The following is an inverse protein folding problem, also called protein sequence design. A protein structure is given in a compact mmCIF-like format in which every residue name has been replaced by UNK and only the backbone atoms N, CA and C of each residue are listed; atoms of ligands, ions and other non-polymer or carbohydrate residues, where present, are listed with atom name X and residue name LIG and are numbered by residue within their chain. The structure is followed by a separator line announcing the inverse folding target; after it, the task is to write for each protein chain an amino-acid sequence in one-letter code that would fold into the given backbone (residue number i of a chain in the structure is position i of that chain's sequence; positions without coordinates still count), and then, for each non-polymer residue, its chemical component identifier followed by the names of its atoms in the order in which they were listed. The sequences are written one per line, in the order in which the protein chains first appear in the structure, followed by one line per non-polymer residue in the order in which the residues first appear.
data_IF_257788104018
#
_entry.id   IF_257788104018
#
_cell.length_a   1.000
_cell.length_b   1.000
_cell.length_c   1.000
_cell.angle_alpha   90.00
_cell.angle_beta   90.00
_cell.angle_gamma   90.00
#
_symmetry.space_group_name_H-M   'P 1'
#
loop_
_entity.id
_entity.type
_entity.pdbx_description
1 polymer ?
#
# COMPACT_ATOMS: atom_id res chain seq x y z
N UNK A 1 30.17 -16.99 35.40
CA UNK A 1 30.12 -15.95 34.91
C UNK A 1 28.71 -16.02 34.42
N UNK A 2 27.61 -15.28 34.58
CA UNK A 2 26.60 -14.85 34.67
C UNK A 2 26.37 -13.73 33.13
N UNK A 3 25.54 -14.07 32.32
CA UNK A 3 24.96 -12.86 31.37
C UNK A 3 24.38 -11.66 31.57
N UNK A 4 24.38 -10.21 31.72
CA UNK A 4 23.05 -9.98 32.00
C UNK A 4 21.72 -9.80 31.03
N UNK A 5 21.24 -10.55 31.41
CA UNK A 5 20.03 -10.22 30.62
C UNK A 5 19.18 -8.55 30.87
N UNK A 6 19.13 -8.68 29.65
CA UNK A 6 18.61 -7.24 29.03
C UNK A 6 17.41 -7.15 29.54
N UNK A 7 16.85 -6.10 30.72
CA UNK A 7 15.48 -5.78 31.06
C UNK A 7 14.73 -4.86 29.87
N UNK A 8 13.99 -5.50 28.59
CA UNK A 8 13.43 -4.35 28.25
C UNK A 8 12.00 -5.47 28.06
N UNK A 9 11.41 -5.58 29.10
CA UNK A 9 10.11 -5.92 28.50
C UNK A 9 9.02 -5.36 29.84
N UNK A 10 8.58 -4.39 29.98
CA UNK A 10 7.47 -3.76 30.62
C UNK A 10 6.50 -3.66 29.70
N UNK A 11 5.70 -4.63 29.90
CA UNK A 11 4.12 -5.18 29.12
C UNK A 11 3.18 -3.88 28.40
N UNK A 12 2.91 -3.34 27.51
CA UNK A 12 1.97 -3.13 26.97
C UNK A 12 0.51 -3.85 26.94
N UNK A 13 -0.19 -3.91 27.91
CA UNK A 13 -1.46 -4.45 27.97
C UNK A 13 -2.90 -4.41 26.91
N UNK A 14 -3.19 -5.67 26.85
CA UNK A 14 -3.96 -5.57 25.15
C UNK A 14 -4.91 -4.25 25.36
N UNK A 15 -5.64 -4.05 26.20
CA UNK A 15 -6.06 -2.19 26.95
C UNK A 15 -5.07 -0.79 25.79
N UNK A 16 -3.97 -1.19 26.01
CA UNK A 16 -3.21 0.13 25.85
C UNK A 16 -3.32 0.03 24.24
N UNK A 17 -3.48 -1.18 23.57
CA UNK A 17 -3.12 -1.49 21.58
C UNK A 17 -3.96 -0.98 21.39
N UNK A 18 -5.62 -0.79 22.02
CA UNK A 18 -6.99 -0.26 21.40
C UNK A 18 -6.67 1.39 21.23
N UNK A 19 -6.08 1.69 21.89
CA UNK A 19 -5.46 3.71 21.91
C UNK A 19 -4.38 3.78 21.37
N UNK A 20 -3.48 2.66 20.62
CA UNK A 20 -2.20 3.54 19.71
C UNK A 20 -3.28 3.71 18.14
N UNK A 21 -2.64 5.17 18.05
CA UNK A 21 -2.84 5.40 16.32
C UNK A 21 -1.72 4.51 15.31
N UNK A 22 -2.18 3.94 14.94
CA UNK A 22 -2.02 2.82 13.94
C UNK A 22 -1.97 3.38 12.20
N UNK A 23 -0.76 3.30 11.54
CA UNK A 23 -1.08 3.42 10.24
C UNK A 23 -0.08 2.44 9.51
N UNK A 24 -0.83 1.27 8.78
CA UNK A 24 0.16 0.50 7.91
C UNK A 24 0.31 0.49 7.15
N UNK A 25 -0.38 1.45 5.91
CA UNK A 25 -0.43 1.74 4.66
C UNK A 25 -0.11 3.04 4.72
N UNK A 26 1.52 3.34 3.38
CA UNK A 26 1.94 4.50 2.97
C UNK A 26 2.78 4.59 2.42
N UNK A 27 3.28 5.25 1.36
CA UNK A 27 3.85 6.02 0.23
C UNK A 27 4.68 6.73 0.18
N UNK A 28 6.24 6.62 0.08
CA UNK A 28 6.92 7.36 -0.20
C UNK A 28 7.31 7.40 -1.78
N UNK A 29 8.01 8.35 -2.33
CA UNK A 29 8.93 8.86 -3.55
C UNK A 29 9.89 7.68 -3.66
N UNK A 30 9.84 7.08 -2.93
CA UNK A 30 10.85 5.56 -3.51
C UNK A 30 9.94 4.75 -4.54
N UNK A 31 8.38 5.10 -4.24
CA UNK A 31 7.76 4.35 -5.30
C UNK A 31 6.57 5.54 -5.63
N UNK A 32 5.37 5.94 -5.38
CA UNK A 32 4.80 7.15 -6.24
C UNK A 32 4.14 8.16 -5.47
N UNK A 33 4.58 8.20 -3.96
CA UNK A 33 4.33 8.97 -3.05
C UNK A 33 5.05 10.47 -3.58
N UNK A 34 5.14 11.65 -2.90
CA UNK A 34 6.16 12.69 -3.33
C UNK A 34 6.89 13.13 -2.46
N UNK A 35 6.91 12.51 -1.01
CA UNK A 35 8.10 13.12 0.29
C UNK A 35 8.86 11.40 0.11
N UNK A 36 9.90 11.97 0.85
CA UNK A 36 10.78 10.92 0.97
C UNK A 36 10.12 10.24 2.44
N UNK A 37 11.29 9.22 2.73
CA UNK A 37 10.65 8.57 3.34
C UNK A 37 10.73 9.10 4.46
N UNK A 38 11.52 9.84 5.14
CA UNK A 38 12.14 10.42 6.21
C UNK A 38 10.53 11.35 6.46
N UNK A 39 10.37 12.84 5.36
CA UNK A 39 9.17 13.31 5.41
C UNK A 39 8.14 12.55 5.70
N UNK A 40 7.44 11.51 5.20
CA UNK A 40 6.92 10.36 5.42
C UNK A 40 6.39 10.35 7.34
N UNK A 41 7.18 9.78 7.80
CA UNK A 41 7.88 9.62 9.05
C UNK A 41 7.63 11.02 9.73
N UNK A 42 8.12 12.02 9.64
CA UNK A 42 7.76 13.36 10.18
C UNK A 42 6.39 13.74 10.15
N UNK A 43 5.61 13.72 8.94
CA UNK A 43 4.53 14.01 8.42
C UNK A 43 3.47 13.08 9.47
N UNK A 44 3.44 12.03 9.22
CA UNK A 44 2.75 10.68 10.15
C UNK A 44 2.86 11.34 11.62
N UNK A 45 4.17 11.47 12.38
CA UNK A 45 3.99 11.84 13.92
C UNK A 45 3.33 13.15 14.08
N UNK A 46 3.70 14.01 13.26
CA UNK A 46 2.85 15.46 13.41
C UNK A 46 1.24 15.20 13.71
N UNK A 47 0.95 13.91 12.48
CA UNK A 47 -0.64 13.74 12.58
C UNK A 47 -0.72 12.79 13.85
N UNK A 48 -0.21 12.23 14.97
CA UNK A 48 -0.03 11.69 15.81
C UNK A 48 0.08 9.91 15.89
N UNK A 49 0.35 9.39 14.69
CA UNK A 49 0.38 7.93 14.62
C UNK A 49 1.92 7.34 15.56
N UNK A 50 1.82 6.10 16.05
CA UNK A 50 2.34 5.90 17.18
C UNK A 50 2.99 4.83 16.46
N UNK A 51 2.38 4.29 15.68
CA UNK A 51 2.84 2.56 15.29
C UNK A 51 2.74 3.00 13.16
N UNK A 52 4.10 2.95 12.89
CA UNK A 52 3.70 3.05 11.12
C UNK A 52 4.42 2.17 10.61
N UNK A 53 4.05 2.04 9.37
CA UNK A 53 4.70 1.32 7.84
C UNK A 53 5.06 2.18 6.91
N UNK A 54 6.13 1.64 6.33
CA UNK A 54 5.98 2.26 4.93
C UNK A 54 5.96 1.11 4.04
N UNK A 55 5.12 1.19 2.99
CA UNK A 55 4.89 0.28 2.44
C UNK A 55 4.64 0.59 0.43
N UNK A 56 5.63 1.03 -0.06
CA UNK A 56 6.13 1.89 -1.33
C UNK A 56 5.73 0.46 -2.19
N UNK A 57 4.82 0.73 -3.46
CA UNK A 57 4.87 0.02 -4.46
C UNK A 57 5.60 -1.35 -4.99
N UNK A 58 6.21 -2.13 -4.62
CA UNK A 58 6.98 -3.42 -5.10
C UNK A 58 8.45 -2.97 -4.94
N UNK A 59 8.42 -2.09 -3.92
CA UNK A 59 9.38 -1.94 -3.58
C UNK A 59 9.81 -2.31 -1.81
N UNK A 60 11.70 -2.20 -1.60
CA UNK A 60 11.92 -2.24 -0.51
C UNK A 60 12.59 -1.07 0.50
N UNK A 61 13.42 -0.77 -1.28
CA UNK A 61 14.66 0.42 -0.69
C UNK A 61 14.24 1.64 0.42
N UNK A 62 13.37 1.97 0.37
CA UNK A 62 12.92 3.11 1.34
C UNK A 62 12.79 2.81 2.83
N UNK A 63 12.64 1.00 3.32
CA UNK A 63 12.91 0.77 4.53
C UNK A 63 13.67 1.08 5.61
N UNK A 64 15.28 1.25 4.80
CA UNK A 64 16.24 1.79 6.08
C UNK A 64 15.82 3.02 6.38
N UNK A 65 15.52 3.88 6.19
CA UNK A 65 15.45 4.95 6.29
C UNK A 65 14.38 5.59 6.70
N UNK A 66 13.23 4.92 6.08
CA UNK A 66 12.20 4.47 7.08
C UNK A 66 11.97 4.53 8.61
N UNK A 67 12.74 3.29 8.79
CA UNK A 67 12.97 2.68 10.22
C UNK A 67 13.67 4.01 11.14
N UNK A 68 14.97 4.15 10.81
CA UNK A 68 15.87 5.50 11.56
C UNK A 68 14.79 6.46 11.52
N UNK A 69 14.40 7.20 10.74
CA UNK A 69 13.06 8.22 10.69
C UNK A 69 12.25 7.69 11.91
N UNK A 70 11.55 6.95 11.63
CA UNK A 70 10.21 6.38 13.07
C UNK A 70 11.24 6.18 13.99
N UNK A 71 12.11 5.95 14.15
CA UNK A 71 12.93 5.81 15.85
C UNK A 71 13.42 6.74 16.27
N UNK A 72 13.94 8.25 15.21
CA UNK A 72 13.85 8.99 15.48
C UNK A 72 12.76 10.48 15.83
N UNK A 73 11.38 9.55 15.80
CA UNK A 73 10.06 10.44 15.74
C UNK A 73 9.89 9.76 16.89
N UNK A 74 10.65 8.34 17.21
CA UNK A 74 9.83 8.12 18.85
C UNK A 74 8.52 6.98 18.33
N UNK A 75 8.07 6.76 16.78
CA UNK A 75 7.42 5.88 16.41
C UNK A 75 7.60 4.36 16.25
N UNK A 76 7.19 3.56 16.82
CA UNK A 76 7.03 2.42 15.98
C UNK A 76 6.97 2.05 14.75
N UNK A 77 7.80 0.80 14.26
CA UNK A 77 8.14 1.08 12.70
C UNK A 77 8.01 -0.64 12.39
N UNK A 78 7.25 -0.75 11.39
CA UNK A 78 6.56 -1.93 10.89
C UNK A 78 7.41 -2.09 9.16
N UNK A 79 8.03 -3.21 9.39
CA UNK A 79 8.51 -3.28 7.73
C UNK A 79 7.47 -3.42 6.74
N UNK A 80 7.27 -2.97 5.77
CA UNK A 80 6.34 -3.37 4.81
C UNK A 80 6.54 -3.15 2.88
N UNK A 81 5.61 -3.64 2.68
CA UNK A 81 6.06 -3.06 0.78
C UNK A 81 3.93 -3.57 0.31
N UNK A 82 3.86 -2.67 -0.41
CA UNK A 82 2.63 -3.03 -1.34
C UNK A 82 2.79 -3.65 -2.74
N UNK A 83 2.55 -5.00 -2.94
CA UNK A 83 2.49 -6.06 -4.01
C UNK A 83 1.45 -5.92 -4.88
N UNK A 84 1.67 -5.47 -6.19
CA UNK A 84 1.03 -5.38 -7.12
C UNK A 84 0.57 -6.85 -8.20
N UNK A 85 -0.53 -7.44 -8.15
CA UNK A 85 -0.85 -8.50 -8.67
C UNK A 85 -2.10 -9.00 -9.79
N UNK A 86 -1.85 -9.47 -10.40
CA UNK A 86 -3.15 -9.98 -11.50
C UNK A 86 -4.06 -10.69 -11.03
N UNK A 87 -5.53 -10.28 -10.63
CA UNK A 87 -6.61 -11.63 -9.95
C UNK A 87 -7.92 -10.98 -11.08
N UNK A 88 -8.37 -12.21 -11.43
CA UNK A 88 -9.27 -11.86 -12.29
C UNK A 88 -9.35 -10.49 -13.31
N UNK A 89 -8.40 -10.50 -14.22
CA UNK A 89 -8.14 -9.37 -14.97
C UNK A 89 -7.90 -8.08 -14.26
N UNK A 90 -8.54 -8.03 -12.90
CA UNK A 90 -7.96 -6.64 -12.35
C UNK A 90 -6.67 -6.44 -11.42
N UNK A 91 -6.70 -5.47 -11.43
CA UNK A 91 -4.91 -4.92 -10.22
C UNK A 91 -5.53 -5.19 -8.96
N UNK A 92 -5.12 -5.88 -7.64
CA UNK A 92 -5.28 -6.46 -6.67
C UNK A 92 -3.88 -5.97 -6.11
N UNK A 93 -4.04 -5.33 -4.96
CA UNK A 93 -2.83 -5.36 -4.33
C UNK A 93 -2.69 -5.72 -2.92
N UNK A 94 -1.51 -6.61 -2.77
CA UNK A 94 -1.41 -6.73 -1.21
C UNK A 94 0.17 -6.65 -0.67
N UNK A 95 -0.63 -6.21 0.85
CA UNK A 95 0.39 -5.41 1.56
C UNK A 95 1.02 -6.69 2.32
N UNK A 96 2.38 -6.73 2.34
CA UNK A 96 3.13 -7.33 3.41
C UNK A 96 3.45 -6.57 4.39
N UNK A 97 3.63 -6.95 5.31
CA UNK A 97 3.65 -6.42 6.84
C UNK A 97 4.40 -7.19 7.51
N UNK A 98 5.30 -6.47 8.76
CA UNK A 98 6.57 -7.24 9.22
C UNK A 98 7.15 -7.97 8.57
N UNK A 99 7.97 -8.18 7.18
CA UNK A 99 8.62 -8.90 6.39
C UNK A 99 10.66 -8.35 6.82
N UNK A 100 10.74 -9.91 6.59
CA UNK A 100 12.49 -9.56 6.18
C UNK A 100 12.69 -8.90 4.81
N UNK A 101 12.64 -7.59 4.83
CA UNK A 101 13.33 -7.00 3.63
C UNK A 101 14.82 -7.50 2.74
N UNK A 102 14.98 -7.85 3.27
CA UNK A 102 16.23 -8.66 2.69
C UNK A 102 16.42 -10.12 2.32
N UNK A 103 15.07 -11.03 2.55
CA UNK A 103 14.83 -12.30 2.22
C UNK A 103 14.81 -12.66 0.41
N UNK A 104 15.28 -13.24 0.03
CA UNK A 104 15.89 -13.73 -1.26
C UNK A 104 14.51 -13.84 -2.66
N UNK A 105 13.89 -14.15 -1.82
CA UNK A 105 12.41 -15.30 -2.65
C UNK A 105 11.54 -13.60 -2.56
N UNK A 106 11.26 -12.66 -1.51
CA UNK A 106 10.69 -11.43 -1.25
C UNK A 106 11.41 -10.41 -2.36
N UNK A 107 12.95 -10.14 -2.78
CA UNK A 107 13.53 -9.32 -3.52
C UNK A 107 13.39 -9.74 -4.74
N UNK A 108 13.58 -11.14 -5.24
CA UNK A 108 13.49 -11.64 -6.47
C UNK A 108 12.13 -11.23 -7.12
N UNK A 109 11.12 -11.18 -6.67
CA UNK A 109 9.45 -11.43 -6.86
C UNK A 109 9.38 -10.00 -6.92
N UNK A 110 9.56 -8.79 -6.44
CA UNK A 110 9.64 -7.44 -6.23
C UNK A 110 10.14 -7.35 -7.88
N UNK A 111 11.46 -7.97 -7.85
CA UNK A 111 12.25 -7.34 -9.11
C UNK A 111 11.16 -7.98 -10.22
N UNK A 112 11.32 -8.86 -10.37
CA UNK A 112 10.17 -9.79 -11.69
C UNK A 112 8.87 -8.74 -11.90
N UNK A 113 8.50 -8.42 -10.74
CA UNK A 113 6.89 -7.03 -10.86
C UNK A 113 7.64 -6.01 -11.26
N UNK A 114 8.68 -5.36 -11.47
CA UNK A 114 9.14 -4.15 -11.91
C UNK A 114 9.32 -4.36 -13.12
N UNK A 115 9.97 -5.42 -13.93
CA UNK A 115 10.96 -6.08 -15.01
C UNK A 115 9.99 -4.89 -15.95
N UNK A 116 8.49 -5.38 -15.80
CA UNK A 116 7.76 -4.73 -16.98
C UNK A 116 7.07 -3.09 -17.03
N UNK A 117 7.33 -2.08 -15.78
CA UNK A 117 6.59 -1.03 -15.83
C UNK A 117 7.13 -0.10 -16.97
N UNK A 118 8.78 -0.13 -17.32
CA UNK A 118 8.96 0.93 -18.61
C UNK A 118 8.10 0.42 -19.71
N UNK A 119 7.98 -0.81 -20.05
CA UNK A 119 7.66 -1.33 -21.47
C UNK A 119 5.97 -0.36 -21.16
N UNK A 120 5.09 -0.61 -19.96
CA UNK A 120 4.13 -0.40 -20.23
C UNK A 120 3.78 1.32 -19.68
N UNK A 121 4.79 1.90 -19.04
CA UNK A 121 4.81 3.27 -18.88
C UNK A 121 5.13 4.12 -20.42
N UNK A 122 6.19 3.31 -21.65
CA UNK A 122 6.21 3.62 -22.73
C UNK A 122 5.02 4.03 -23.72
N UNK A 123 4.31 2.47 -23.25
CA UNK A 123 3.02 2.02 -24.09
C UNK A 123 1.92 3.02 -23.66
N UNK A 124 1.62 3.57 -22.38
CA UNK A 124 1.07 4.71 -21.67
C UNK A 124 1.12 5.97 -22.24
N UNK A 125 1.93 6.72 -22.32
CA UNK A 125 2.83 7.60 -23.15
C UNK A 125 2.63 7.59 -24.41
N UNK A 126 2.64 6.85 -25.18
CA UNK A 126 1.88 6.39 -26.33
C UNK A 126 0.72 6.67 -26.82
N UNK A 127 0.10 6.39 -25.98
CA UNK A 127 -1.71 6.05 -25.84
C UNK A 127 -2.26 7.49 -25.45
N UNK A 128 -1.49 8.23 -24.73
CA UNK A 128 -1.54 9.95 -24.32
C UNK A 128 -1.61 10.61 -25.38
N UNK A 129 -0.37 10.43 -26.17
CA UNK A 129 0.30 11.31 -27.58
C UNK A 129 -0.96 10.91 -28.44
N UNK A 130 -1.52 9.64 -28.88
CA UNK A 130 -2.74 9.83 -29.56
C UNK A 130 -3.96 10.27 -29.47
N UNK A 131 -4.05 10.53 -27.94
CA UNK A 131 -5.01 11.13 -27.66
C UNK A 131 -4.88 13.48 -27.57
N UNK A 132 -3.35 13.58 -27.69
CA UNK A 132 -2.96 15.09 -27.87
C UNK A 132 -2.60 15.27 -26.83
N UNK A 133 -1.87 14.52 -25.84
CA UNK A 133 -1.00 15.04 -24.50
C UNK A 133 0.50 14.37 -25.43
N UNK A 134 0.90 15.59 -25.31
CA UNK A 134 2.42 14.92 -26.21
C UNK A 134 3.31 15.33 -24.95
N UNK A 135 4.48 14.70 -25.18
CA UNK A 135 5.62 14.23 -23.70
C UNK A 135 5.40 13.78 -22.60
N UNK A 136 4.17 12.68 -22.22
CA UNK A 136 3.84 12.34 -21.39
C UNK A 136 4.49 11.63 -20.80
N UNK A 137 5.83 10.86 -20.86
CA UNK A 137 6.43 10.00 -20.61
C UNK A 137 7.75 11.07 -19.86
N UNK A 138 8.15 11.88 -20.69
CA UNK A 138 9.61 12.40 -20.09
C UNK A 138 8.69 13.78 -18.80
N UNK A 139 7.16 14.07 -19.25
CA UNK A 139 7.18 14.57 -18.14
C UNK A 139 6.55 14.19 -16.72
N UNK A 140 6.19 12.97 -16.79
CA UNK A 140 5.43 11.73 -15.56
C UNK A 140 6.78 11.81 -15.33
N UNK A 141 8.49 11.53 -15.77
CA UNK A 141 9.30 11.04 -15.29
C UNK A 141 9.99 12.18 -14.10
N UNK A 142 9.39 13.43 -14.53
CA UNK A 142 9.76 14.56 -13.58
C UNK A 142 9.15 14.14 -12.01
N UNK A 143 8.17 13.62 -11.76
CA UNK A 143 7.71 12.97 -10.58
C UNK A 143 7.94 11.45 -9.89
N UNK A 144 8.96 11.27 -10.27
CA UNK A 144 9.14 9.76 -10.55
C UNK A 144 10.57 9.75 -9.61
N UNK A 145 10.65 8.83 -8.39
CA UNK A 145 11.89 9.24 -7.48
C UNK A 145 12.82 7.86 -8.26
N UNK A 146 12.04 6.77 -8.48
CA UNK A 146 12.71 5.60 -9.00
C UNK A 146 12.01 5.19 -10.51
N UNK A 147 12.85 5.11 -11.21
CA UNK A 147 12.80 4.78 -12.87
C UNK A 147 11.79 3.96 -13.05
N UNK A 148 12.55 2.78 -12.31
CA UNK A 148 12.18 1.11 -12.51
C UNK A 148 10.39 1.40 -11.99
N UNK A 149 9.82 2.41 -10.98
CA UNK A 149 8.93 2.45 -10.57
C UNK A 149 7.45 3.28 -11.15
N UNK A 150 8.01 3.62 -12.12
CA UNK A 150 6.66 3.93 -12.77
C UNK A 150 5.66 3.86 -13.10
N UNK A 151 4.60 4.56 -12.71
CA UNK A 151 3.68 4.68 -12.20
C UNK A 151 1.83 5.44 -13.05
N UNK A 152 0.57 5.20 -12.91
CA UNK A 152 -0.18 5.56 -13.73
C UNK A 152 -0.33 6.96 -12.81
N UNK A 153 0.00 6.95 -11.83
CA UNK A 153 -0.13 7.91 -10.56
C UNK A 153 0.71 9.35 -11.42
N UNK A 154 2.03 8.97 -11.88
CA UNK A 154 3.15 10.01 -12.00
C UNK A 154 2.58 10.45 -13.55
N UNK A 155 1.90 9.82 -14.39
CA UNK A 155 1.30 10.61 -15.70
C UNK A 155 0.06 11.12 -15.27
N UNK A 156 -0.51 10.87 -13.97
CA UNK A 156 -1.97 11.42 -13.43
C UNK A 156 -1.06 12.93 -12.76
N UNK A 157 -0.27 12.74 -12.43
CA UNK A 157 0.67 14.71 -11.74
C UNK A 157 0.80 15.29 -13.15
N UNK A 158 1.66 14.73 -13.93
CA UNK A 158 1.39 15.79 -15.19
C UNK A 158 0.73 16.30 -15.83
N UNK A 159 -0.33 15.12 -16.00
CA UNK A 159 -1.29 15.70 -16.50
C UNK A 159 -2.31 16.85 -16.12
N UNK A 160 -1.73 16.90 -14.67
CA UNK A 160 -2.47 17.95 -13.54
C UNK A 160 -1.92 19.29 -13.73
N UNK A 161 -0.21 18.88 -14.23
CA UNK A 161 0.80 20.28 -14.17
C UNK A 161 0.40 20.80 -15.18
N UNK A 162 0.42 19.96 -16.48
CA UNK A 162 -0.61 20.53 -17.68
C UNK A 162 -1.70 21.35 -18.16
N UNK A 163 -2.14 21.46 -17.15
CA UNK A 163 -3.77 21.84 -16.61
C UNK A 163 -5.01 20.67 -17.84
N UNK A 164 -4.21 19.70 -18.11
CA UNK A 164 -5.26 19.08 -19.02
C UNK A 164 -6.63 18.41 -18.23
N UNK A 165 -6.50 18.26 -16.59
CA UNK A 165 -7.66 17.87 -15.84
C UNK A 165 -7.04 18.71 -14.28
N UNK A 166 -8.09 19.22 -13.89
CA UNK A 166 -8.42 20.03 -12.62
C UNK A 166 -7.54 19.00 -11.26
N UNK A 167 -7.72 17.39 -11.06
CA UNK A 167 -6.81 16.36 -10.43
C UNK A 167 -7.04 15.77 -10.56
N UNK A 168 -6.17 14.67 -10.09
CA UNK A 168 -6.02 13.32 -9.57
C UNK A 168 -7.38 12.64 -10.55
N UNK A 169 -7.97 12.32 -9.60
CA UNK A 169 -9.06 11.75 -9.95
C UNK A 169 -9.83 11.87 -11.27
N UNK A 170 -9.92 13.36 -11.68
CA UNK A 170 -10.42 13.48 -13.24
C UNK A 170 -9.23 12.63 -14.39
N UNK A 171 -8.10 12.85 -13.97
CA UNK A 171 -7.48 12.14 -14.93
C UNK A 171 -7.43 10.71 -15.09
N UNK A 172 -7.51 10.06 -13.98
CA UNK A 172 -8.28 8.45 -13.47
C UNK A 172 -9.15 8.56 -14.95
N UNK A 173 -10.24 9.65 -14.18
CA UNK A 173 -11.79 9.37 -14.64
C UNK A 173 -11.77 9.43 -16.48
N UNK A 174 -10.61 10.52 -16.96
CA UNK A 174 -10.64 10.84 -18.58
C UNK A 174 -9.62 10.04 -19.21
N UNK A 175 -8.63 9.37 -18.55
CA UNK A 175 -7.28 8.96 -19.04
C UNK A 175 -6.75 8.20 -18.80
N UNK A 176 -6.66 7.65 -17.58
CA UNK A 176 -5.48 6.27 -17.57
C UNK A 176 -6.74 5.22 -16.16
N UNK A 177 -8.00 5.41 -16.39
CA UNK A 177 -9.26 3.96 -15.69
C UNK A 177 -9.42 2.95 -17.01
N UNK A 178 -9.79 1.83 -17.10
CA UNK A 178 -10.13 1.45 -17.78
C UNK A 178 -11.08 1.28 -19.16
N UNK A 179 -11.07 1.18 -20.20
CA UNK A 179 -11.59 2.19 -21.51
C UNK A 179 -11.34 3.36 -21.68
N UNK A 180 -10.10 4.11 -21.03
CA UNK A 180 -9.69 5.06 -21.50
C UNK A 180 -8.35 5.46 -21.89
N UNK A 181 -8.04 7.04 -23.04
CA UNK A 181 -6.74 6.25 -23.69
C UNK A 181 -5.77 5.68 -23.41
N UNK A 182 -5.15 6.52 -22.47
CA UNK A 182 -3.82 6.08 -21.30
C UNK A 182 -4.07 4.97 -20.90
N UNK A 183 -4.90 4.10 -20.59
CA UNK A 183 -5.33 2.79 -19.70
C UNK A 183 -4.37 1.50 -21.23
N UNK A 184 -3.50 1.03 -20.03
CA UNK A 184 -2.60 -0.11 -20.67
C UNK A 184 -2.71 -1.01 -19.61
N UNK A 185 -3.19 -2.57 -20.16
CA UNK A 185 -3.33 -3.50 -19.17
C UNK A 185 -1.97 -3.95 -18.95
N UNK A 186 -1.89 -4.38 -17.80
CA UNK A 186 -0.65 -5.30 -17.33
C UNK A 186 -1.03 -6.35 -16.66
N UNK A 187 -0.57 -7.60 -16.70
CA UNK A 187 -0.09 -8.64 -15.92
C UNK A 187 0.95 -8.95 -14.71
N UNK A 188 0.95 -8.58 -14.06
CA UNK A 188 1.39 -8.72 -12.47
C UNK A 188 1.59 -10.15 -12.28
N UNK A 189 2.48 -10.07 -10.86
CA UNK A 189 2.51 -11.56 -10.77
C UNK A 189 1.28 -12.14 -10.27
N UNK A 190 1.26 -13.11 -9.43
CA UNK A 190 0.26 -14.16 -9.20
C UNK A 190 -0.19 -13.77 -7.42
N UNK A 191 -1.39 -13.84 -7.26
CA UNK A 191 -2.04 -14.14 -5.80
C UNK A 191 -1.02 -15.17 -5.31
N UNK A 192 -0.87 -16.21 -5.84
CA UNK A 192 -0.25 -17.43 -4.99
C UNK A 192 1.43 -17.13 -4.75
N UNK A 193 1.66 -16.46 -5.84
CA UNK A 193 3.64 -16.09 -5.79
C UNK A 193 3.65 -15.02 -4.59
N UNK A 194 2.85 -13.94 -4.89
CA UNK A 194 3.17 -12.93 -3.52
C UNK A 194 2.68 -13.09 -2.21
N UNK A 195 1.46 -13.82 -2.29
CA UNK A 195 1.44 -14.16 -0.66
C UNK A 195 2.59 -15.53 -0.07
N UNK A 196 2.98 -16.04 -0.99
CA UNK A 196 4.31 -16.63 -0.71
C UNK A 196 5.88 -16.50 -0.19
N UNK A 197 5.72 -15.27 -1.36
CA UNK A 197 6.88 -14.39 -1.24
C UNK A 197 7.02 -13.72 0.64
N UNK A 198 5.60 -12.96 0.93
CA UNK A 198 5.71 -12.40 1.94
C UNK A 198 5.44 -13.44 3.22
N UNK A 199 4.95 -14.94 2.88
CA UNK A 199 5.13 -15.98 4.19
C UNK A 199 6.52 -16.06 4.21
N UNK A 200 7.45 -16.57 3.04
CA UNK A 200 8.23 -16.75 3.30
C UNK A 200 9.82 -15.90 3.94
N UNK A 201 9.07 -14.44 3.83
CA UNK A 201 9.58 -13.34 4.31
C UNK A 201 9.45 -13.25 5.88
N UNK A 202 9.15 -14.18 6.13
CA UNK A 202 8.60 -13.97 7.82
C UNK A 202 7.34 -13.24 7.76
N UNK A 203 6.56 -12.22 6.96
CA UNK A 203 5.61 -11.48 7.10
C UNK A 203 4.41 -12.00 7.06
N UNK A 204 3.37 -10.96 6.75
CA UNK A 204 1.45 -11.50 6.92
C UNK A 204 0.92 -10.46 5.92
N UNK A 205 0.46 -11.35 5.03
CA UNK A 205 0.20 -10.72 3.97
C UNK A 205 -1.41 -10.33 4.04
N UNK A 206 -1.94 -9.24 3.21
CA UNK A 206 -2.97 -8.23 3.77
C UNK A 206 -3.58 -8.04 2.73
N UNK A 207 -5.09 -8.17 1.79
CA UNK A 207 -5.75 -7.32 0.94
C UNK A 207 -5.71 -5.97 1.18
N UNK A 208 -5.04 -4.97 0.31
CA UNK A 208 -5.20 -3.77 0.51
C UNK A 208 -6.19 -3.14 0.11
N UNK A 209 -7.08 -1.92 0.59
CA UNK A 209 -8.21 -1.51 0.10
C UNK A 209 -9.26 -2.09 -0.61
N UNK A 210 -9.66 -3.63 -0.14
CA UNK A 210 -10.92 -4.18 -0.55
C UNK A 210 -11.49 -3.83 -1.44
N UNK A 211 -12.88 -2.41 -0.40
CA UNK A 211 -13.82 -2.03 -1.19
C UNK A 211 -13.78 -1.21 -2.43
N UNK A 212 -12.24 -0.97 -2.53
CA UNK A 212 -11.71 -0.15 -4.27
C UNK A 212 -11.86 -0.92 -5.34
N UNK A 213 -12.04 -2.47 -5.12
CA UNK A 213 -12.29 -3.35 -6.59
C UNK A 213 -13.93 -2.87 -6.74
N UNK A 214 -13.65 -3.40 -8.42
CA UNK A 214 -15.15 -3.52 -8.62
C UNK A 214 -15.53 -4.91 -9.10
N UNK A 215 -15.39 -6.00 -7.80
CA UNK A 215 -15.56 -6.97 -8.38
C UNK A 215 -17.11 -6.90 -7.64
N UNK A 216 -18.00 -8.39 -8.16
CA UNK A 216 -19.30 -8.64 -7.26
C UNK A 216 -19.03 -9.31 -6.51
N UNK A 217 -20.00 -9.78 -5.43
CA UNK A 217 -19.74 -10.56 -4.10
C UNK A 217 -19.19 -11.63 -4.23
N UNK A 218 -19.42 -11.94 -5.20
CA UNK A 218 -19.12 -13.95 -5.54
C UNK A 218 -17.70 -13.82 -5.88
N UNK A 219 -17.03 -13.22 -6.74
CA UNK A 219 -15.85 -12.46 -7.32
C UNK A 219 -15.09 -12.07 -6.04
N UNK A 220 -15.36 -11.38 -5.08
CA UNK A 220 -14.82 -10.83 -3.84
C UNK A 220 -14.73 -11.79 -2.86
N UNK A 221 -15.53 -12.77 -2.99
CA UNK A 221 -15.98 -13.89 -1.76
C UNK A 221 -14.72 -14.66 -2.52
N UNK A 222 -14.58 -15.06 -3.50
CA UNK A 222 -13.52 -16.27 -4.32
C UNK A 222 -11.89 -15.71 -4.02
N UNK A 223 -12.05 -14.18 -4.09
CA UNK A 223 -10.72 -14.07 -3.76
C UNK A 223 -10.43 -13.83 -2.33
N UNK A 224 -10.90 -14.07 -1.23
CA UNK A 224 -11.00 -14.01 -0.05
C UNK A 224 -10.75 -15.23 0.52
N UNK A 225 -11.77 -16.22 -0.05
CA UNK A 225 -11.58 -17.87 0.00
C UNK A 225 -9.84 -18.36 -0.63
N UNK A 226 -9.64 -17.83 -1.82
CA UNK A 226 -8.51 -18.29 -2.54
C UNK A 226 -7.28 -17.57 -1.77
N UNK A 227 -7.25 -16.46 -1.06
CA UNK A 227 -6.37 -15.93 0.01
C UNK A 227 -5.89 -16.43 1.34
N UNK A 228 -6.86 -16.35 1.44
CA UNK A 228 -6.94 -17.70 2.99
C UNK A 228 -6.33 -18.94 3.01
N UNK A 229 -7.04 -19.73 1.20
CA UNK A 229 -6.25 -21.01 1.22
C UNK A 229 -4.38 -21.05 1.08
N UNK A 230 -4.45 -19.41 0.42
CA UNK A 230 -2.48 -19.23 0.17
C UNK A 230 -1.95 -18.86 1.68
N UNK A 231 -3.00 -18.64 2.09
CA UNK A 231 -2.49 -18.07 3.89
C UNK A 231 -1.95 -16.86 3.88
N UNK A 232 -2.96 -16.12 3.34
CA UNK A 232 -3.17 -14.50 3.52
C UNK A 232 -4.07 -14.93 5.11
N UNK A 233 -3.71 -13.32 5.24
CA UNK A 233 -4.10 -13.58 7.48
C UNK A 233 -5.11 -12.47 7.86
N UNK A 234 -5.14 -11.14 6.97
CA UNK A 234 -5.36 -10.19 6.89
C UNK A 234 -6.36 -9.07 5.89
N UNK A 235 -7.23 -8.32 6.30
CA UNK A 235 -7.72 -7.21 5.11
C UNK A 235 -7.86 -5.93 5.68
N UNK A 236 -7.43 -4.84 4.91
CA UNK A 236 -8.01 -3.76 5.12
C UNK A 236 -9.45 -2.95 5.84
N UNK A 237 -9.56 -3.16 6.81
CA UNK A 237 -11.06 -2.73 7.22
C UNK A 237 -10.83 -1.03 6.97
N UNK A 238 -9.94 -0.32 7.72
CA UNK A 238 -9.92 1.21 7.40
C UNK A 238 -8.76 1.44 6.45
N UNK A 239 -9.37 2.20 5.26
CA UNK A 239 -8.47 2.69 4.70
C UNK A 239 -8.80 3.97 3.62
N UNK A 240 -7.83 5.14 3.86
CA UNK A 240 -8.60 6.01 3.15
C UNK A 240 -8.96 6.02 2.01
N UNK A 241 -8.47 5.02 0.71
CA UNK A 241 -9.54 4.39 -0.10
C UNK A 241 -11.26 4.25 0.38
N UNK A 242 -11.36 3.50 1.26
CA UNK A 242 -12.99 3.07 1.74
C UNK A 242 -13.89 4.42 2.30
N UNK A 243 -15.17 4.11 1.92
CA UNK A 243 -16.09 5.57 2.79
C UNK A 243 -16.66 4.80 3.91
N UNK A 244 -16.75 5.90 4.70
CA UNK A 244 -17.56 5.34 6.40
C UNK A 244 -17.86 4.45 6.55
N UNK A 245 -19.05 3.76 5.50
CA UNK A 245 -20.24 2.78 5.31
C UNK A 245 -19.50 1.36 5.20
N UNK A 246 -18.37 1.53 4.66
CA UNK A 246 -17.06 0.50 4.35
C UNK A 246 -17.12 -0.26 5.30
N UNK A 247 -16.47 0.55 6.22
CA UNK A 247 -15.75 0.49 7.58
C UNK A 247 -16.95 -0.67 8.25
N UNK A 248 -17.69 -0.54 9.04
CA UNK A 248 -18.45 -1.77 9.53
C UNK A 248 -18.63 -2.91 7.99
N UNK A 249 -18.84 -2.98 7.10
CA UNK A 249 -18.79 -3.68 6.28
C UNK A 249 -17.63 -4.83 6.01
N UNK A 250 -16.66 -4.31 6.30
CA UNK A 250 -15.21 -4.77 5.69
C UNK A 250 -14.88 -5.62 7.18
N UNK A 251 -15.46 -5.04 8.62
CA UNK A 251 -14.95 -5.39 9.52
C UNK A 251 -15.77 -6.70 9.76
N UNK A 252 -17.49 -6.79 9.72
CA UNK A 252 -18.13 -8.11 9.44
C UNK A 252 -17.90 -9.01 8.17
N UNK A 253 -16.83 -9.37 7.27
CA UNK A 253 -16.32 -9.52 6.44
C UNK A 253 -14.89 -10.20 7.02
N UNK A 254 -14.43 -9.34 7.63
CA UNK A 254 -12.85 -9.77 8.29
C UNK A 254 -13.86 -10.79 9.23
N UNK A 255 -14.41 -10.79 10.03
CA UNK A 255 -15.13 -11.61 10.89
C UNK A 255 -15.45 -12.74 10.25
N UNK A 256 -16.27 -12.71 9.40
CA UNK A 256 -16.85 -13.92 8.83
C UNK A 256 -15.92 -14.68 8.21
N UNK A 257 -14.96 -14.19 7.30
CA UNK A 257 -13.82 -15.22 6.99
C UNK A 257 -12.39 -15.66 7.89
N UNK A 258 -12.40 -14.94 9.00
CA UNK A 258 -11.44 -14.82 10.54
C UNK A 258 -10.36 -14.60 9.81
N UNK A 259 -10.17 -13.38 9.07
CA UNK A 259 -9.29 -12.45 8.64
C UNK A 259 -9.31 -11.31 9.98
N UNK A 260 -7.78 -11.36 10.26
CA UNK A 260 -7.31 -10.16 10.79
C UNK A 260 -7.73 -9.29 10.37
N UNK A 261 -8.14 -7.92 11.19
CA UNK A 261 -8.06 -6.18 10.76
C UNK A 261 -7.05 -5.50 10.56
N UNK A 262 -6.64 -4.47 9.32
CA UNK A 262 -5.57 -4.35 8.95
C UNK A 262 -6.03 -2.52 8.64
N UNK A 263 -5.40 -1.52 8.91
CA UNK A 263 -5.82 -0.10 8.98
C UNK A 263 -4.80 0.30 8.42
N UNK A 264 -4.86 1.37 7.44
CA UNK A 264 -3.92 2.20 7.09
C UNK A 264 -4.11 3.22 5.67
N UNK A 265 -3.90 4.69 6.21
CA UNK A 265 -4.51 5.69 5.15
C UNK A 265 -3.91 5.71 3.67
N UNK A 266 -3.31 4.66 2.89
CA UNK A 266 -2.95 5.02 1.70
C UNK A 266 -2.82 6.37 1.43
N UNK A 267 -1.97 6.97 2.20
CA UNK A 267 -1.03 8.10 1.86
C UNK A 267 -0.08 8.44 0.56
N UNK A 268 -0.24 9.05 -0.20
CA UNK A 268 0.65 9.03 -1.31
C UNK A 268 1.04 10.87 -1.21
N UNK A 269 0.23 11.64 -0.75
CA UNK A 269 0.56 13.16 -0.41
C UNK A 269 -0.46 14.17 -0.26
N UNK A 270 -0.04 15.10 0.71
CA UNK A 270 -1.07 16.13 1.42
C UNK A 270 -2.36 16.23 0.48
N UNK A 271 -2.94 16.39 0.83
CA UNK A 271 -4.26 16.71 0.04
C UNK A 271 -4.57 16.04 -1.64
N UNK A 272 -4.04 14.76 -1.50
CA UNK A 272 -4.27 14.01 -2.73
C UNK A 272 -5.20 12.71 -2.52
N UNK A 273 -4.96 12.02 -1.05
CA UNK A 273 -5.75 11.20 -0.23
C UNK A 273 -7.03 12.09 0.13
N UNK A 274 -8.07 11.14 -0.09
CA UNK A 274 -9.67 11.96 0.60
C UNK A 274 -8.93 11.68 2.39
N UNK A 275 -8.75 10.68 2.72
CA UNK A 275 -8.12 10.59 4.12
C UNK A 275 -7.11 10.50 4.24
N UNK A 276 -6.27 11.34 5.03
CA UNK A 276 -4.62 11.63 5.45
C UNK A 276 -4.83 10.75 6.99
N UNK A 277 -3.26 10.41 7.52
CA UNK A 277 -3.20 10.30 8.92
C UNK A 277 -3.93 10.57 9.60
N UNK A 278 -3.99 11.61 9.83
CA UNK A 278 -4.81 12.33 10.89
C UNK A 278 -6.23 12.10 10.80
N UNK A 279 -6.88 11.67 9.70
CA UNK A 279 -8.47 12.20 9.83
C UNK A 279 -8.90 10.28 9.73
N UNK A 280 -7.58 9.60 9.68
CA UNK A 280 -8.30 8.52 9.14
C UNK A 280 -9.07 7.56 10.76
N UNK A 281 -9.95 7.05 10.94
CA UNK A 281 -10.24 6.56 11.93
C UNK A 281 -9.74 4.91 12.78
N UNK A 282 -10.55 4.85 13.95
CA UNK A 282 -9.66 3.64 14.77
C UNK A 282 -10.85 2.71 13.96
N UNK A 283 -10.05 1.35 14.16
CA UNK A 283 -10.87 -0.22 13.76
C UNK A 283 -11.92 -0.08 14.42
N UNK A 284 -12.90 -0.65 14.08
CA UNK A 284 -14.37 -0.67 14.37
C UNK A 284 -13.63 -2.22 15.93
N UNK A 285 -14.24 -1.83 17.04
CA UNK A 285 -14.04 -2.28 18.55
C UNK A 285 -14.10 -4.29 18.18
N UNK A 286 -15.19 -4.30 17.49
CA UNK A 286 -15.45 -6.36 17.10
C UNK A 286 -14.52 -6.65 16.28
N UNK A 287 -13.54 -6.38 16.20
CA UNK A 287 -12.16 -6.81 15.32
C UNK A 287 -11.31 -7.31 15.48
N UNK A 288 -10.52 -8.47 15.28
CA UNK A 288 -8.92 -8.67 16.04
C UNK A 288 -8.04 -7.54 15.16
N UNK A 289 -7.01 -6.46 15.33
CA UNK A 289 -6.35 -5.98 14.67
C UNK A 289 -4.84 -7.06 14.48
N UNK A 290 -4.52 -6.79 12.82
CA UNK A 290 -3.43 -7.33 12.77
C UNK A 290 -2.19 -7.24 13.50
N UNK A 291 -2.18 -6.20 14.69
CA UNK A 291 -0.68 -5.99 15.15
C UNK A 291 -0.96 -6.14 16.66
N UNK A 292 -1.75 -7.35 16.87
CA UNK A 292 -2.50 -7.74 18.45
C UNK A 292 -1.63 -8.54 19.39
N UNK A 293 -0.18 -8.98 18.25
CA UNK A 293 0.61 -9.75 19.16
C UNK A 293 1.92 -9.33 18.77
N UNK A 294 1.82 -8.01 18.55
CA UNK A 294 3.28 -7.97 17.74
C UNK A 294 4.09 -6.51 19.10
N UNK A 295 3.37 -6.67 19.69
CA UNK A 295 4.02 -5.28 21.45
C UNK A 295 3.50 -6.15 22.71
#
# INVERSE_FOLDING_TARGET
VEKPQAAYNEGFSAAQNIMLKVDLHCHSNVSDGVMTPQAVAAYARQAGVDVWALTDHDEVGGIAAARVAAEEQGMRFITGVEISITWAKETVHIVGLNIDEHHPELTAGLARTRAGRDNRAREISRQLELAGIDGAYEGALKFVGNPDLMSRTHFARYLVEIGACANIPEVFRKYLSEGRPGYVPHSWGTLADTVGWIRAAGGVAVIAHPGRYRFSQLAQGQLFDEFKQLGGAAIEVVTGSHTPDQYPEYAQLANYYGFLASRGSDFHAPGESRVDFAALPPLPGNVTPVWHDWF
#
